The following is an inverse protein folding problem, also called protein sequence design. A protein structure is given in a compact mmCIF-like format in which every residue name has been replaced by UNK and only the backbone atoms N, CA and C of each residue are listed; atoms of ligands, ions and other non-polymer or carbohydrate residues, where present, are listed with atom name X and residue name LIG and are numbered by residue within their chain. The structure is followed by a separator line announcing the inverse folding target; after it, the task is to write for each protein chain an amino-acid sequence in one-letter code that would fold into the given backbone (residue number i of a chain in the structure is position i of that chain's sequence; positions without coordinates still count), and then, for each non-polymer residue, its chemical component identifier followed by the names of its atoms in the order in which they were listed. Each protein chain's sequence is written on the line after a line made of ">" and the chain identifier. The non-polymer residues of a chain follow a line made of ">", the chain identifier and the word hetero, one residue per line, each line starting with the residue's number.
data_IF_392804802453
#
_entry.id   IF_392804802453
#
_cell.length_a   1.000
_cell.length_b   1.000
_cell.length_c   1.000
_cell.angle_alpha   90.00
_cell.angle_beta   90.00
_cell.angle_gamma   90.00
#
_symmetry.space_group_name_H-M   'P 1'
#
loop_
_entity.id
_entity.type
_entity.pdbx_description
1 polymer ?
#
# COMPACT_ATOMS: atom_id res chain seq x y z
N UNK A 1 2.16 8.68 -10.91
CA UNK A 1 2.59 9.86 -10.61
C UNK A 1 1.34 10.73 -10.34
N UNK A 2 1.59 11.60 -9.40
CA UNK A 2 0.43 12.58 -9.45
C UNK A 2 0.40 13.57 -10.50
N UNK A 3 -0.59 14.23 -11.01
CA UNK A 3 -0.05 15.37 -12.16
C UNK A 3 0.20 17.30 -11.48
N UNK A 4 0.96 16.85 -9.92
CA UNK A 4 0.73 18.40 -9.05
C UNK A 4 -0.57 19.31 -9.62
N UNK A 5 -1.23 19.04 -9.89
CA UNK A 5 -2.42 19.87 -10.56
C UNK A 5 -2.60 20.67 -11.94
N UNK A 6 -1.73 19.27 -12.76
CA UNK A 6 -1.60 19.81 -14.27
C UNK A 6 -2.95 18.35 -14.58
N UNK A 7 -3.04 19.02 -16.06
CA UNK A 7 -4.16 17.78 -16.39
C UNK A 7 -2.73 17.21 -17.67
N UNK A 8 -3.59 16.38 -17.70
CA UNK A 8 -2.39 15.04 -18.66
C UNK A 8 -4.36 14.27 -19.59
N UNK A 9 -3.61 13.61 -20.79
CA UNK A 9 -4.42 13.17 -21.80
C UNK A 9 -4.56 11.43 -21.16
N UNK A 10 -6.06 11.30 -20.85
CA UNK A 10 -5.71 9.66 -20.38
C UNK A 10 -4.92 8.67 -20.70
N UNK A 11 -4.90 8.58 -22.09
CA UNK A 11 -4.03 7.39 -22.31
C UNK A 11 -1.90 7.76 -22.12
N UNK A 12 -1.89 9.07 -21.78
CA UNK A 12 -0.61 9.46 -21.36
C UNK A 12 -0.61 9.04 -19.84
N UNK A 13 -1.52 8.71 -19.22
CA UNK A 13 -1.38 8.31 -17.74
C UNK A 13 -1.80 6.82 -17.62
N UNK A 14 -1.42 6.33 -16.64
CA UNK A 14 -1.87 5.25 -15.39
C UNK A 14 -2.89 4.90 -15.07
N UNK A 15 -4.00 6.50 -14.59
CA UNK A 15 -4.97 6.02 -14.02
C UNK A 15 -6.20 5.06 -14.54
N UNK A 16 -6.64 4.90 -12.87
CA UNK A 16 -8.01 3.36 -13.07
C UNK A 16 -9.18 3.83 -13.78
N UNK A 17 -9.40 5.22 -14.39
CA UNK A 17 -10.45 5.64 -14.71
C UNK A 17 -10.31 5.74 -16.17
N UNK A 18 -10.37 4.26 -17.54
CA UNK A 18 -10.32 4.47 -17.90
C UNK A 18 -11.33 3.87 -18.94
N UNK A 19 -11.46 3.62 -20.29
CA UNK A 19 -12.62 2.64 -21.06
C UNK A 19 -12.85 1.59 -20.84
N UNK A 20 -11.56 0.46 -20.58
CA UNK A 20 -11.17 -0.54 -20.24
C UNK A 20 -10.23 -0.80 -18.70
N UNK A 21 -10.67 -0.34 -17.90
CA UNK A 21 -10.55 -0.60 -16.77
C UNK A 21 -8.94 -1.59 -16.33
N UNK A 22 -8.43 -2.30 -17.05
CA UNK A 22 -6.99 -3.33 -17.17
C UNK A 22 -5.59 -2.30 -16.41
N UNK A 23 -5.61 -2.96 -15.54
CA UNK A 23 -4.52 -2.37 -15.28
C UNK A 23 -3.00 -3.59 -15.40
N UNK A 24 -1.62 -2.94 -15.26
CA UNK A 24 -0.44 -3.56 -15.51
C UNK A 24 0.67 -3.72 -14.30
N UNK A 25 0.66 -4.93 -14.06
CA UNK A 25 1.60 -4.73 -13.07
C UNK A 25 3.02 -5.56 -13.34
N UNK A 26 3.87 -5.43 -13.44
CA UNK A 26 5.15 -5.72 -13.43
C UNK A 26 5.81 -7.01 -12.08
N UNK A 27 5.44 -8.02 -11.65
CA UNK A 27 6.01 -8.33 -10.33
C UNK A 27 7.08 -9.49 -10.51
N UNK A 28 8.06 -9.76 -9.49
CA UNK A 28 9.04 -10.46 -9.53
C UNK A 28 8.03 -12.41 -9.30
N UNK A 29 8.39 -13.15 -9.72
CA UNK A 29 7.74 -14.28 -9.60
C UNK A 29 8.86 -14.92 -8.30
N UNK A 30 8.46 -15.19 -7.10
CA UNK A 30 9.18 -15.75 -6.41
C UNK A 30 9.04 -17.36 -5.98
N UNK A 31 7.88 -17.73 -5.78
CA UNK A 31 7.55 -19.53 -5.88
C UNK A 31 6.18 -19.80 -6.79
N UNK A 32 6.52 -20.60 -7.32
CA UNK A 32 4.81 -21.06 -7.96
C UNK A 32 4.52 -22.52 -7.29
N UNK A 33 3.04 -22.79 -6.77
CA UNK A 33 2.97 -23.63 -6.11
C UNK A 33 1.61 -24.27 -6.81
N UNK A 34 1.16 -25.33 -7.19
CA UNK A 34 0.39 -25.94 -8.09
C UNK A 34 -0.75 -24.66 -8.69
N UNK A 35 -1.32 -23.94 -8.51
CA UNK A 35 -2.28 -23.32 -8.99
C UNK A 35 -2.14 -21.95 -8.28
N UNK A 36 -0.68 -21.61 -7.79
CA UNK A 36 -0.80 -20.37 -7.46
C UNK A 36 0.47 -20.05 -7.21
N UNK A 37 0.47 -18.23 -7.48
CA UNK A 37 1.92 -17.94 -7.82
C UNK A 37 2.09 -16.72 -6.36
N UNK A 38 3.20 -16.86 -5.72
CA UNK A 38 3.87 -16.27 -4.96
C UNK A 38 4.56 -14.94 -5.58
N UNK A 39 3.98 -13.57 -6.01
CA UNK A 39 4.89 -12.61 -5.86
C UNK A 39 4.94 -11.72 -5.41
N UNK A 40 6.31 -10.51 -5.85
CA UNK A 40 7.04 -9.79 -4.38
C UNK A 40 6.58 -8.41 -5.91
N UNK A 41 6.64 -7.62 -5.33
CA UNK A 41 6.30 -5.91 -5.66
C UNK A 41 5.12 -5.81 -6.43
N UNK A 42 3.78 -6.82 -6.42
CA UNK A 42 3.05 -6.12 -7.12
C UNK A 42 2.18 -4.99 -6.03
N UNK A 43 0.96 -4.49 -7.00
CA UNK A 43 0.20 -3.42 -6.81
C UNK A 43 -0.79 -3.55 -6.76
N UNK A 44 -1.24 -4.60 -5.94
CA UNK A 44 -2.97 -5.35 -6.34
C UNK A 44 -3.21 -4.74 -5.25
N UNK A 45 -4.71 -4.74 -5.17
CA UNK A 45 -5.38 -4.88 -3.74
C UNK A 45 -6.15 -6.16 -3.54
N UNK A 46 -6.30 -6.54 -2.33
CA UNK A 46 -6.79 -7.93 -2.26
C UNK A 46 -7.99 -7.90 -2.73
N UNK A 47 -8.13 -9.18 -4.11
CA UNK A 47 -9.77 -9.76 -4.25
C UNK A 47 -9.43 -9.49 -5.84
N UNK A 48 -8.14 -8.56 -5.99
CA UNK A 48 -8.04 -8.26 -7.67
C UNK A 48 -8.75 -9.03 -8.42
N UNK A 49 -9.26 -8.91 -9.49
CA UNK A 49 -9.32 -9.77 -10.47
C UNK A 49 -8.31 -9.79 -11.21
N UNK A 50 -7.64 -11.24 -11.94
CA UNK A 50 -6.36 -11.18 -12.61
C UNK A 50 -7.02 -12.02 -14.01
N UNK A 51 -7.04 -11.25 -15.26
CA UNK A 51 -7.32 -11.72 -16.38
C UNK A 51 -6.16 -12.63 -17.07
N UNK A 52 -4.85 -12.51 -16.75
CA UNK A 52 -3.69 -12.39 -17.51
C UNK A 52 -2.69 -12.61 -17.29
N UNK A 53 -1.36 -13.73 -17.27
CA UNK A 53 -0.29 -13.66 -16.39
C UNK A 53 0.44 -14.65 -17.82
N UNK A 54 1.64 -13.50 -17.73
CA UNK A 54 3.00 -13.55 -19.05
C UNK A 54 4.07 -13.60 -18.44
N UNK A 55 5.03 -14.12 -19.09
CA UNK A 55 6.56 -14.28 -18.71
C UNK A 55 7.18 -12.79 -19.05
N UNK A 56 7.43 -12.05 -18.25
CA UNK A 56 8.49 -10.85 -18.77
C UNK A 56 9.51 -11.21 -19.67
N UNK A 57 9.53 -10.37 -21.06
CA UNK A 57 10.76 -11.32 -22.06
C UNK A 57 11.92 -9.56 -22.09
N UNK A 58 12.64 -10.05 -22.84
CA UNK A 58 13.65 -8.88 -23.18
C UNK A 58 13.19 -7.41 -24.07
N UNK A 59 12.10 -8.10 -24.74
CA UNK A 59 11.41 -7.42 -25.01
C UNK A 59 10.53 -6.17 -25.04
N UNK A 60 9.74 -6.30 -23.59
CA UNK A 60 9.30 -5.68 -23.02
C UNK A 60 9.81 -4.33 -22.05
N UNK A 61 10.98 -4.50 -22.42
CA UNK A 61 12.18 -3.20 -21.64
C UNK A 61 13.15 -2.54 -23.38
N UNK A 62 12.50 -1.80 -24.06
CA UNK A 62 12.89 -1.57 -25.33
C UNK A 62 14.29 -0.56 -24.69
N UNK A 63 15.45 -1.04 -25.56
CA UNK A 63 16.78 -0.23 -25.54
C UNK A 63 16.39 1.53 -25.34
N UNK A 64 16.71 1.89 -24.50
CA UNK A 64 17.05 3.52 -25.00
C UNK A 64 15.86 4.06 -24.74
N UNK A 65 14.61 3.16 -23.47
CA UNK A 65 13.11 3.61 -23.10
C UNK A 65 13.56 4.64 -22.47
N UNK A 66 12.29 6.11 -22.41
CA UNK A 66 12.79 7.00 -21.76
C UNK A 66 11.23 7.62 -20.80
N UNK A 67 11.76 7.75 -19.39
CA UNK A 67 10.52 8.75 -18.42
C UNK A 67 10.52 10.07 -18.53
N UNK A 68 8.85 10.22 -18.92
CA UNK A 68 8.36 11.84 -19.35
C UNK A 68 8.95 12.47 -17.93
N UNK A 69 9.79 13.59 -17.77
CA UNK A 69 10.02 14.40 -16.93
C UNK A 69 9.06 14.70 -16.03
N UNK A 70 7.90 14.78 -16.53
CA UNK A 70 6.94 15.16 -15.21
C UNK A 70 6.21 13.44 -14.34
N UNK A 71 6.67 12.42 -14.90
CA UNK A 71 6.60 10.75 -14.29
C UNK A 71 8.40 11.13 -13.71
N UNK A 72 9.01 11.72 -13.77
CA UNK A 72 10.71 11.12 -13.28
C UNK A 72 10.48 12.10 -11.96
N UNK A 73 9.82 13.56 -11.79
CA UNK A 73 9.98 14.28 -10.94
C UNK A 73 9.01 13.72 -10.10
N UNK A 74 9.35 12.22 -9.58
CA UNK A 74 8.70 12.08 -8.14
C UNK A 74 9.33 12.46 -7.34
N UNK A 75 9.81 13.70 -6.46
CA UNK A 75 10.10 14.14 -5.75
C UNK A 75 10.40 13.04 -4.64
N UNK A 76 11.31 12.88 -3.65
CA UNK A 76 11.53 11.92 -2.59
C UNK A 76 9.91 12.58 -0.80
N UNK A 77 9.86 13.68 -1.55
CA UNK A 77 9.26 14.72 -0.66
C UNK A 77 7.88 13.95 -0.01
N UNK A 78 7.23 12.82 -0.97
CA UNK A 78 5.85 12.01 -0.50
C UNK A 78 6.56 10.93 -0.33
N UNK A 79 7.69 9.70 -0.40
CA UNK A 79 8.11 8.90 0.65
C UNK A 79 8.18 9.21 2.16
N UNK A 80 7.36 8.01 3.04
CA UNK A 80 7.76 8.35 4.15
C UNK A 80 8.88 7.49 4.66
N UNK A 81 9.86 8.36 5.35
CA UNK A 81 11.31 7.96 5.29
C UNK A 81 11.36 6.68 6.22
N UNK A 82 10.52 6.36 7.48
CA UNK A 82 10.34 5.42 7.83
C UNK A 82 9.29 5.09 8.51
N UNK A 83 8.95 4.02 9.40
CA UNK A 83 7.83 3.12 9.56
C UNK A 83 8.58 2.90 11.26
N UNK A 84 7.96 3.48 11.93
CA UNK A 84 8.22 2.42 13.70
C UNK A 84 6.48 2.37 14.03
N UNK A 85 6.66 1.46 15.14
CA UNK A 85 5.62 0.99 15.59
C UNK A 85 6.11 1.20 17.33
N UNK A 86 4.80 1.43 18.08
CA UNK A 86 4.96 1.73 18.93
C UNK A 86 4.98 0.07 20.26
N UNK A 87 5.71 0.31 20.84
CA UNK A 87 5.93 -1.23 22.15
C UNK A 87 4.96 -2.09 22.11
N UNK A 88 3.21 -1.15 22.23
CA UNK A 88 1.93 -1.76 22.43
C UNK A 88 1.48 -2.68 20.88
N UNK A 89 1.62 -1.82 19.59
CA UNK A 89 1.40 -2.03 18.48
C UNK A 89 2.06 -3.16 18.31
N UNK A 90 3.56 -3.39 18.21
CA UNK A 90 4.99 -4.32 17.87
C UNK A 90 4.49 -5.44 18.97
N UNK A 91 4.01 -5.45 20.61
CA UNK A 91 3.60 -6.62 20.96
C UNK A 91 2.01 -7.54 20.70
N UNK A 92 1.10 -6.12 19.98
CA UNK A 92 -0.03 -6.90 19.39
C UNK A 92 0.30 -7.29 18.27
N UNK A 93 1.03 -7.06 17.22
CA UNK A 93 1.33 -7.76 15.94
C UNK A 93 2.46 -9.00 16.31
N UNK A 94 3.26 -9.47 17.29
CA UNK A 94 4.51 -10.18 17.60
C UNK A 94 3.04 -11.75 17.87
N UNK A 95 2.04 -11.33 19.09
CA UNK A 95 1.09 -11.90 19.49
C UNK A 95 -0.18 -12.61 18.06
N UNK A 96 -0.03 -11.56 17.35
CA UNK A 96 -1.29 -11.70 16.09
C UNK A 96 -0.30 -12.91 15.22
N UNK A 97 1.11 -12.83 15.28
CA UNK A 97 2.00 -14.11 14.94
C UNK A 97 2.45 -15.72 15.42
N UNK A 98 2.05 -14.82 16.54
CA UNK A 98 2.65 -16.13 17.40
C UNK A 98 1.02 -17.13 17.65
N UNK A 99 0.30 -16.64 17.64
CA UNK A 99 -1.40 -17.21 18.08
C UNK A 99 -1.80 -17.56 16.09
N UNK A 100 -0.78 -17.24 14.87
CA UNK A 100 -1.69 -17.82 13.61
C UNK A 100 -2.87 -17.32 13.26
N UNK A 101 -2.57 -16.01 13.98
CA UNK A 101 -4.14 -15.05 13.15
C UNK A 101 -3.78 -14.58 11.58
N UNK A 102 -2.54 -14.52 11.42
CA UNK A 102 -2.04 -14.04 9.59
C UNK A 102 -2.17 -15.19 8.83
N UNK A 103 -2.80 -15.09 8.13
CA UNK A 103 -2.99 -16.04 6.56
C UNK A 103 -1.35 -15.90 5.73
N UNK A 104 -0.80 -15.00 5.83
CA UNK A 104 0.47 -14.70 4.91
C UNK A 104 1.75 -14.90 5.54
N UNK A 105 1.82 -14.81 6.98
CA UNK A 105 2.92 -14.02 7.55
C UNK A 105 3.19 -14.82 8.73
N UNK A 106 4.01 -15.61 8.99
CA UNK A 106 4.32 -16.69 9.88
C UNK A 106 5.60 -16.02 10.89
N UNK A 107 5.98 -14.87 10.69
CA UNK A 107 7.50 -14.62 11.29
C UNK A 107 7.05 -12.87 11.09
N UNK A 108 7.83 -12.92 12.25
CA UNK A 108 6.74 -10.97 12.87
C UNK A 108 7.97 -10.50 12.34
N UNK A 109 9.29 -10.46 11.64
CA UNK A 109 10.02 -9.82 10.89
C UNK A 109 9.73 -9.01 9.18
N UNK A 110 9.02 -10.43 8.69
CA UNK A 110 8.69 -10.44 7.55
C UNK A 110 7.20 -9.41 7.50
N UNK A 111 5.82 -9.77 8.72
CA UNK A 111 5.29 -9.18 9.28
C UNK A 111 5.14 -8.19 9.03
N UNK A 112 5.62 -7.57 9.62
CA UNK A 112 6.73 -6.28 10.02
C UNK A 112 7.34 -5.03 8.47
N UNK A 113 8.39 -5.66 8.07
CA UNK A 113 8.73 -5.54 6.38
C UNK A 113 7.56 -5.03 5.77
N UNK A 114 6.65 -6.05 5.43
CA UNK A 114 5.42 -5.73 4.48
C UNK A 114 4.38 -4.61 5.30
N UNK A 115 4.32 -4.94 6.07
CA UNK A 115 3.60 -3.24 6.73
C UNK A 115 4.40 -2.37 6.91
N UNK A 116 5.35 -2.14 7.00
CA UNK A 116 6.73 -0.99 6.63
C UNK A 116 6.30 -0.98 5.39
N UNK A 117 6.57 -0.99 4.11
CA UNK A 117 6.92 -1.15 2.94
C UNK A 117 5.31 -0.61 2.22
N UNK A 118 3.78 -1.00 2.96
CA UNK A 118 3.06 -0.68 2.45
C UNK A 118 2.74 0.63 2.76
N UNK A 119 2.74 0.73 4.09
CA UNK A 119 2.67 2.33 4.48
C UNK A 119 3.85 3.07 3.60
N UNK A 120 4.69 2.69 3.46
CA UNK A 120 5.76 3.51 2.71
C UNK A 120 5.09 4.29 1.43
N UNK A 121 4.51 2.72 0.68
CA UNK A 121 3.82 3.62 -0.33
C UNK A 121 2.84 4.11 -0.15
N UNK A 122 1.74 4.57 0.54
CA UNK A 122 0.44 4.71 1.15
C UNK A 122 0.58 6.12 0.70
N UNK A 123 0.08 6.31 -0.50
CA UNK A 123 -0.27 7.53 -0.98
C UNK A 123 -1.54 8.25 -0.25
N UNK A 124 -2.13 7.83 0.11
CA UNK A 124 -3.26 8.39 0.90
C UNK A 124 -3.69 9.54 1.59
N UNK A 125 -2.23 9.16 2.82
CA UNK A 125 -1.73 9.83 3.70
C UNK A 125 -1.52 11.67 3.27
N UNK A 126 -0.74 11.40 1.68
CA UNK A 126 -0.61 13.23 1.12
C UNK A 126 -1.40 13.51 0.42
N UNK A 127 -2.75 12.67 0.38
CA UNK A 127 -3.93 13.43 -0.88
C UNK A 127 -5.19 13.04 0.61
N UNK A 128 -5.14 13.48 1.53
CA UNK A 128 -5.92 13.40 2.81
C UNK A 128 -5.39 14.71 3.27
N UNK A 129 -4.22 15.76 3.25
CA UNK A 129 -3.50 16.65 4.17
C UNK A 129 -2.56 16.55 4.45
N UNK A 130 -1.65 15.39 4.29
CA UNK A 130 -0.07 16.26 4.73
C UNK A 130 0.33 17.35 4.28
N UNK A 131 0.82 18.20 5.04
CA UNK A 131 0.82 19.43 4.83
C UNK A 131 0.62 20.93 4.59
N UNK A 132 -1.39 20.41 3.83
CA UNK A 132 -1.99 21.85 3.10
C UNK A 132 -1.81 22.51 4.24
N UNK A 133 -2.42 22.67 5.50
CA UNK A 133 -2.53 23.61 6.34
C UNK A 133 -1.25 24.18 6.86
N UNK A 134 -0.96 25.90 6.98
CA UNK A 134 -0.07 26.29 7.53
C UNK A 134 -0.30 25.84 9.28
N UNK A 135 0.92 25.97 9.82
CA UNK A 135 1.80 25.33 10.66
C UNK A 135 0.87 25.54 11.86
N UNK A 136 0.57 27.17 11.83
CA UNK A 136 0.09 28.00 12.43
C UNK A 136 -1.90 27.70 13.44
N UNK A 137 -2.49 26.78 12.03
CA UNK A 137 -3.91 26.44 12.48
C UNK A 137 -3.79 24.86 13.33
N UNK A 138 -2.59 24.34 13.24
CA UNK A 138 -2.96 23.40 13.55
C UNK A 138 -2.96 23.10 15.17
N UNK A 139 -3.92 22.80 15.83
CA UNK A 139 -4.35 22.43 17.21
C UNK A 139 -3.88 20.90 17.35
N UNK A 140 -3.38 20.62 18.46
CA UNK A 140 -2.59 19.49 18.31
C UNK A 140 -3.38 18.23 17.91
N UNK A 141 -4.30 17.78 16.83
CA UNK A 141 -4.97 16.41 16.98
C UNK A 141 -3.83 16.00 15.68
N UNK A 142 -3.49 15.03 15.95
CA UNK A 142 -2.47 13.90 15.20
C UNK A 142 -3.93 13.42 14.40
N UNK A 143 -4.04 13.51 13.05
CA UNK A 143 -5.37 12.60 12.43
C UNK A 143 -4.68 10.84 12.82
N UNK A 144 -5.49 10.48 13.23
CA UNK A 144 -5.74 8.75 12.77
C UNK A 144 -6.15 8.03 12.07
N UNK A 145 -5.21 7.59 11.17
CA UNK A 145 -5.80 6.52 10.31
C UNK A 145 -5.71 5.18 10.60
N UNK A 146 -6.80 4.42 9.75
CA UNK A 146 -6.78 3.03 9.63
C UNK A 146 -6.72 2.24 8.65
N UNK A 147 -6.17 1.25 8.11
CA UNK A 147 -6.32 0.09 6.87
C UNK A 147 -6.05 -1.43 7.28
N UNK A 148 -6.99 -2.00 6.87
CA UNK A 148 -6.69 -3.73 6.83
C UNK A 148 -5.46 -3.96 6.20
N UNK A 149 -4.71 -5.19 7.26
CA UNK A 149 -3.64 -5.71 6.76
C UNK A 149 -3.67 -7.39 6.93
N UNK A 150 -3.96 -8.19 5.94
CA UNK A 150 -4.31 -9.68 6.71
C UNK A 150 -5.25 -9.64 6.96
N UNK A 151 -5.69 -10.05 8.16
CA UNK A 151 -6.47 -10.64 9.59
C UNK A 151 -6.47 -9.27 10.32
N UNK A 152 -5.39 -8.35 9.95
CA UNK A 152 -5.58 -6.74 11.27
C UNK A 152 -6.32 -5.60 10.89
N UNK A 153 -6.63 -4.93 11.86
CA UNK A 153 -7.11 -3.55 11.40
C UNK A 153 -6.18 -2.99 12.11
N UNK A 154 -5.06 -1.78 11.61
CA UNK A 154 -3.80 -1.26 11.79
C UNK A 154 -3.99 0.09 12.23
N UNK A 155 -4.01 1.00 13.42
CA UNK A 155 -4.40 1.89 13.44
C UNK A 155 -2.45 3.07 13.40
N UNK A 156 -2.84 4.50 12.70
CA UNK A 156 -1.52 4.61 12.28
C UNK A 156 -1.70 6.40 12.29
N UNK A 157 -0.57 6.71 12.80
CA UNK A 157 -0.61 8.65 12.56
C UNK A 157 0.50 8.63 11.19
N UNK A 158 0.49 9.71 10.78
CA UNK A 158 1.27 10.05 9.73
C UNK A 158 2.08 11.54 10.46
N UNK A 159 3.47 11.13 10.46
CA UNK A 159 4.09 12.60 11.00
C UNK A 159 5.05 13.08 9.27
N UNK A 160 5.49 14.36 9.39
CA UNK A 160 6.27 15.20 8.58
C UNK A 160 7.11 14.20 7.40
N UNK A 161 7.96 13.51 8.15
CA UNK A 161 9.02 12.05 7.55
C UNK A 161 8.23 10.94 7.71
N UNK A 162 7.84 10.34 8.90
CA UNK A 162 7.72 9.34 9.44
C UNK A 162 5.96 9.03 9.55
N UNK A 163 6.24 7.22 9.80
CA UNK A 163 4.79 6.93 10.16
C UNK A 163 5.13 6.56 11.51
N UNK A 164 3.65 6.32 12.18
CA UNK A 164 3.96 6.02 13.40
C UNK A 164 2.85 4.71 13.85
N UNK A 165 2.64 3.22 13.78
CA UNK A 165 1.77 2.17 13.81
C UNK A 165 1.48 2.13 15.31
N UNK A 166 0.11 2.62 15.68
CA UNK A 166 0.01 2.65 17.44
C UNK A 166 -0.79 1.38 17.90
N UNK A 167 -1.47 0.27 16.70
CA UNK A 167 -1.92 -0.46 17.37
C UNK A 167 -2.30 -1.34 15.75
N UNK A 168 -2.31 -2.84 16.18
CA UNK A 168 -2.21 -3.54 15.26
C UNK A 168 -3.00 -4.86 16.28
N UNK A 169 -4.41 -4.75 15.47
CA UNK A 169 -5.41 -5.59 16.66
C UNK A 169 -6.04 -6.54 15.33
N UNK A 170 -6.36 -7.82 15.73
CA UNK A 170 -7.33 -8.40 15.10
C UNK A 170 -8.51 -7.68 14.69
N UNK A 171 -8.95 -7.48 13.28
CA UNK A 171 -9.84 -7.28 12.28
C UNK A 171 -11.37 -8.17 12.85
N UNK A 172 -12.17 -7.31 13.43
CA UNK A 172 -13.64 -8.43 13.88
C UNK A 172 -14.87 -7.46 12.64
N UNK A 173 -15.11 -8.26 11.75
CA UNK A 173 -15.90 -7.90 11.24
C UNK A 173 -16.98 -7.57 11.13
N UNK A 174 -17.24 -6.12 10.88
CA UNK A 174 -18.87 -5.75 11.80
C UNK A 174 -19.76 -6.60 11.62
N UNK A 175 -20.46 -7.07 12.20
CA UNK A 175 -21.33 -8.38 12.15
C UNK A 175 -21.94 -8.17 11.04
N UNK A 176 -22.44 -9.89 10.01
CA UNK A 176 -23.02 -10.28 9.11
C UNK A 176 -24.41 -9.52 9.21
N UNK A 177 -24.72 -8.74 8.24
CA UNK A 177 -25.79 -8.42 8.32
C UNK A 177 -26.64 -9.38 7.64
N UNK A 178 -27.78 -10.40 8.37
CA UNK A 178 -28.66 -11.49 7.44
C UNK A 178 -28.63 -10.93 5.86
N UNK A 179 -28.54 -12.29 5.54
CA UNK A 179 -28.91 -12.06 3.66
C UNK A 179 -30.38 -12.12 4.00
N UNK A 180 -30.80 -10.66 3.51
CA UNK A 180 -31.83 -10.15 2.62
C UNK A 180 -32.71 -11.82 1.83
N UNK A 181 -33.28 -12.39 2.66
CA UNK A 181 -33.80 -13.36 2.04
C UNK A 181 -35.27 -12.70 1.42
#
# INVERSE_FOLDING_TARGET
>A
PGLLGGSIGLFATRTPHRPNPIGLSLAALLHVEGGTLLLGGADLIDGTPVLDVKPYLFHDAPAGATVPSWCAARSDASRIASVHFTAAADAQLAAAVADGSLRFYTDLETARSAISQMLQLDIRSVHQGRGRQPAAERGAAEQLYSCRFDALELEFVTLEQRVEVRRCVQHVPAGSRPART
#
